data_IF_040092736262
#
_entry.id   IF_040092736262
#
_cell.length_a   1.000
_cell.length_b   1.000
_cell.length_c   1.000
_cell.angle_alpha   90.00
_cell.angle_beta   90.00
_cell.angle_gamma   90.00
#
_symmetry.space_group_name_H-M   'P 1'
#
loop_
_entity.id
_entity.type
_entity.pdbx_description
1 polymer ?
#
# COMPACT_ATOMS: atom_id res chain seq x y z
N UNK A 1 -50.19 22.48 -11.91
CA UNK A 1 -49.08 22.56 -11.33
C UNK A 1 -49.24 23.10 -9.83
N UNK A 2 -48.69 22.50 -8.62
CA UNK A 2 -49.22 22.74 -7.32
C UNK A 2 -48.22 23.34 -6.74
N UNK A 3 -48.37 24.35 -5.87
CA UNK A 3 -47.06 25.48 -5.32
C UNK A 3 -45.95 24.97 -5.21
N UNK A 4 -45.97 23.62 -4.58
CA UNK A 4 -44.91 22.84 -3.87
C UNK A 4 -43.98 22.50 -5.41
N UNK A 5 -44.70 22.06 -6.43
CA UNK A 5 -43.93 21.39 -7.37
C UNK A 5 -43.00 22.30 -8.05
N UNK A 6 -43.37 23.55 -7.67
CA UNK A 6 -42.76 24.90 -8.51
C UNK A 6 -41.68 24.99 -7.75
N UNK A 7 -41.67 25.08 -6.27
CA UNK A 7 -40.64 25.30 -5.17
C UNK A 7 -39.53 23.96 -5.88
N UNK A 8 -39.89 23.03 -5.78
CA UNK A 8 -38.94 21.82 -6.67
C UNK A 8 -38.43 21.75 -7.86
N UNK A 9 -38.64 22.90 -8.32
CA UNK A 9 -38.18 22.85 -10.08
C UNK A 9 -36.59 23.88 -9.61
N UNK A 10 -35.68 23.20 -9.41
CA UNK A 10 -34.63 23.53 -9.52
C UNK A 10 -32.86 22.29 -8.97
N UNK A 11 -31.99 22.79 -8.97
CA UNK A 11 -30.88 21.95 -8.30
C UNK A 11 -31.33 22.41 -6.82
N UNK A 12 -30.62 21.28 -5.74
CA UNK A 12 -31.01 21.51 -4.12
C UNK A 12 -30.76 22.83 -3.35
N UNK A 13 -29.66 23.23 -4.20
CA UNK A 13 -29.02 25.12 -3.55
C UNK A 13 -29.99 25.49 -3.97
N UNK A 14 -31.03 25.42 -4.61
CA UNK A 14 -31.79 26.72 -5.44
C UNK A 14 -32.97 26.24 -4.31
N UNK A 15 -33.66 25.44 -4.08
CA UNK A 15 -34.92 24.92 -3.29
C UNK A 15 -34.63 25.08 -2.11
N UNK A 16 -33.23 25.05 -1.49
CA UNK A 16 -32.95 25.51 -0.02
C UNK A 16 -33.29 26.79 0.33
N UNK A 17 -32.34 27.67 -0.70
CA UNK A 17 -33.09 29.20 -0.82
C UNK A 17 -34.31 30.22 -0.68
N UNK A 18 -35.18 29.20 -1.67
CA UNK A 18 -36.54 29.67 -1.94
C UNK A 18 -37.32 28.95 -0.45
N UNK A 19 -37.09 28.01 0.14
CA UNK A 19 -37.46 27.52 1.13
C UNK A 19 -37.04 28.48 2.29
N UNK A 20 -35.48 29.44 2.44
CA UNK A 20 -35.76 30.09 3.47
C UNK A 20 -36.31 31.71 3.41
N UNK A 21 -36.95 32.06 1.99
CA UNK A 21 -37.70 33.09 2.07
C UNK A 21 -39.17 32.72 2.45
N UNK A 22 -39.53 32.05 2.61
CA UNK A 22 -41.31 31.61 2.65
C UNK A 22 -41.34 31.79 4.63
N UNK A 23 -42.30 31.98 5.09
CA UNK A 23 -42.33 32.46 6.71
C UNK A 23 -43.13 31.06 7.02
N UNK A 24 -44.12 30.37 6.18
CA UNK A 24 -44.73 29.19 6.48
C UNK A 24 -44.52 27.52 5.20
N UNK A 25 -43.94 26.93 5.75
CA UNK A 25 -43.54 25.81 4.78
C UNK A 25 -44.05 24.52 5.38
N UNK A 26 -44.81 23.56 4.37
CA UNK A 26 -44.99 22.43 4.68
C UNK A 26 -44.14 21.72 4.41
N UNK A 27 -43.35 21.13 5.13
CA UNK A 27 -42.66 20.06 4.84
C UNK A 27 -42.93 18.35 4.33
N UNK A 28 -44.10 18.47 5.00
CA UNK A 28 -44.64 16.87 4.61
C UNK A 28 -45.34 16.85 2.87
N UNK A 29 -45.73 18.43 2.70
CA UNK A 29 -46.15 17.94 0.74
C UNK A 29 -45.29 18.36 0.11
N UNK A 30 -44.11 18.78 0.72
CA UNK A 30 -42.91 19.00 -0.26
C UNK A 30 -42.21 17.55 -0.30
N UNK A 31 -42.23 16.98 0.89
CA UNK A 31 -41.34 15.38 0.73
C UNK A 31 -42.36 14.77 -0.62
N UNK A 32 -43.50 14.84 -0.14
CA UNK A 32 -44.43 13.67 -1.09
C UNK A 32 -44.36 14.33 -2.52
N UNK A 33 -44.46 15.45 -2.84
CA UNK A 33 -44.18 16.23 -4.19
C UNK A 33 -42.73 15.87 -4.74
N UNK A 34 -41.78 16.03 -3.75
CA UNK A 34 -40.16 14.90 -4.37
C UNK A 34 -40.37 13.66 -4.98
N UNK A 35 -41.30 12.96 -4.26
CA UNK A 35 -40.93 11.70 -4.31
C UNK A 35 -42.01 11.28 -5.28
N UNK A 36 -42.66 11.95 -5.76
CA UNK A 36 -43.47 12.29 -7.05
C UNK A 36 -42.86 12.29 -8.21
N UNK A 37 -41.48 13.27 -8.22
CA UNK A 37 -41.41 13.85 -8.89
C UNK A 37 -39.46 13.50 -9.20
N UNK A 38 -38.74 13.72 -9.10
CA UNK A 38 -37.13 13.94 -9.26
C UNK A 38 -36.42 12.80 -7.98
N UNK A 39 -37.30 12.61 -6.53
CA UNK A 39 -36.88 11.60 -5.67
C UNK A 39 -35.45 11.69 -5.37
N UNK A 40 -34.75 13.01 -4.89
CA UNK A 40 -33.63 12.97 -4.42
C UNK A 40 -33.57 12.94 -3.27
N UNK A 41 -32.96 11.80 -2.66
CA UNK A 41 -32.47 11.63 -1.02
C UNK A 41 -32.42 12.50 -0.47
N UNK A 42 -30.85 13.14 -0.98
CA UNK A 42 -30.53 14.24 0.04
C UNK A 42 -31.68 15.48 0.23
N UNK A 43 -32.60 15.49 -0.52
CA UNK A 43 -33.46 16.50 -0.17
C UNK A 43 -34.29 16.27 0.82
N UNK A 44 -35.30 14.86 0.31
CA UNK A 44 -35.88 14.25 1.46
C UNK A 44 -35.50 14.55 2.88
N UNK A 45 -34.14 13.45 2.70
CA UNK A 45 -33.47 13.60 4.76
C UNK A 45 -33.44 14.81 4.76
N UNK A 46 -33.44 16.17 4.04
CA UNK A 46 -33.03 17.75 4.57
C UNK A 46 -34.56 18.00 5.14
N UNK A 47 -35.41 17.76 4.13
CA UNK A 47 -37.23 17.89 4.44
C UNK A 47 -37.39 17.00 6.09
N UNK A 48 -37.14 16.15 6.17
CA UNK A 48 -37.45 15.48 7.09
C UNK A 48 -36.85 15.81 8.92
N UNK A 49 -35.39 16.12 8.17
CA UNK A 49 -34.90 16.75 9.61
C UNK A 49 -35.35 17.79 9.73
N UNK A 50 -35.71 19.03 9.17
CA UNK A 50 -36.26 20.56 9.25
C UNK A 50 -37.93 19.63 9.54
N UNK A 51 -38.58 18.87 9.31
CA UNK A 51 -39.64 18.52 10.10
C UNK A 51 -39.63 18.56 11.23
N UNK A 52 -38.66 17.37 11.64
CA UNK A 52 -38.52 16.93 13.28
C UNK A 52 -37.99 18.57 14.23
N UNK A 53 -37.29 19.73 13.79
CA UNK A 53 -36.74 20.55 14.05
C UNK A 53 -38.03 21.82 14.25
N UNK A 54 -39.26 21.67 13.05
CA UNK A 54 -40.17 22.56 13.72
C UNK A 54 -41.42 21.98 14.44
N UNK A 55 -40.94 20.44 14.92
CA UNK A 55 -42.27 19.50 15.81
C UNK A 55 -41.56 19.84 17.19
N UNK A 56 -40.40 20.74 17.67
CA UNK A 56 -39.97 20.17 18.82
C UNK A 56 -40.47 21.35 19.55
N UNK A 57 -40.86 22.69 19.15
CA UNK A 57 -41.31 24.17 19.34
C UNK A 57 -42.88 24.03 19.97
N UNK A 58 -43.61 23.21 20.42
CA UNK A 58 -45.05 23.04 20.38
C UNK A 58 -45.38 22.01 21.35
N UNK A 59 -44.91 22.05 22.81
CA UNK A 59 -45.37 21.30 24.19
C UNK A 59 -44.34 21.44 25.26
N UNK A 60 -43.96 22.84 25.75
CA UNK A 60 -43.42 22.42 27.11
C UNK A 60 -43.94 23.72 28.16
N UNK A 61 -44.80 22.78 29.24
CA UNK A 61 -45.50 22.97 30.41
C UNK A 61 -45.73 21.66 31.13
N UNK A 62 -45.00 21.59 32.65
CA UNK A 62 -45.00 20.68 33.75
C UNK A 62 -44.20 19.67 33.52
N UNK A 63 -42.11 19.92 34.54
CA UNK A 63 -41.90 18.72 34.84
C UNK A 63 -42.16 18.03 35.94
N UNK A 64 -42.08 17.15 36.73
CA UNK A 64 -40.67 16.47 36.76
C UNK A 64 -39.73 15.19 36.46
N UNK A 65 -38.40 14.72 36.22
CA UNK A 65 -37.42 14.22 36.66
C UNK A 65 -37.48 12.56 36.11
N UNK A 66 -36.95 12.40 35.04
CA UNK A 66 -36.01 11.42 35.40
C UNK A 66 -34.63 11.17 34.41
N UNK A 67 -33.65 10.50 34.53
CA UNK A 67 -32.35 10.40 34.36
C UNK A 67 -31.96 10.31 32.90
N UNK A 68 -30.82 11.16 32.38
CA UNK A 68 -29.85 11.63 31.18
C UNK A 68 -29.29 10.16 31.05
N UNK A 69 -29.71 9.51 30.34
CA UNK A 69 -28.60 8.54 29.76
C UNK A 69 -27.92 8.86 28.70
N UNK A 70 -26.77 9.11 28.23
CA UNK A 70 -25.66 10.03 27.20
C UNK A 70 -26.04 8.37 26.32
N UNK A 71 -26.45 9.36 25.24
CA UNK A 71 -26.35 8.20 23.76
C UNK A 71 -24.96 8.02 23.41
N UNK A 72 -24.51 6.50 23.22
CA UNK A 72 -23.35 5.85 22.93
C UNK A 72 -23.04 6.04 21.93
N UNK A 73 -22.01 7.17 21.96
CA UNK A 73 -21.01 7.31 20.71
C UNK A 73 -20.89 5.70 19.49
N UNK A 74 -21.56 5.55 18.73
CA UNK A 74 -21.38 4.63 17.37
C UNK A 74 -20.03 4.60 17.20
N UNK A 75 -18.64 4.05 17.89
CA UNK A 75 -17.64 4.11 17.46
C UNK A 75 -17.69 3.88 15.69
N UNK A 76 -16.76 4.35 14.97
CA UNK A 76 -16.41 3.68 13.86
C UNK A 76 -15.88 2.53 14.05
N UNK A 77 -16.36 1.39 14.04
CA UNK A 77 -15.55 -0.38 13.66
C UNK A 77 -14.67 0.15 12.70
N UNK A 78 -13.73 0.57 13.44
CA UNK A 78 -12.52 0.25 12.10
C UNK A 78 -11.75 -0.80 11.87
N UNK A 79 -12.56 -1.35 10.40
CA UNK A 79 -12.16 -2.57 9.85
C UNK A 79 -11.18 -3.08 9.97
N UNK A 80 -10.19 -3.88 11.04
CA UNK A 80 -8.75 -3.98 11.16
C UNK A 80 -8.94 -4.71 9.82
N UNK A 81 -8.07 -4.35 9.15
CA UNK A 81 -7.46 -5.30 7.65
C UNK A 81 -7.15 -6.45 8.12
N UNK A 82 -7.50 -8.16 8.20
CA UNK A 82 -6.36 -8.66 9.07
C UNK A 82 -5.12 -8.80 8.45
N UNK A 83 -3.99 -8.31 9.17
CA UNK A 83 -2.82 -8.31 8.73
C UNK A 83 -2.46 -10.04 8.83
N UNK A 84 -2.64 -10.73 7.37
CA UNK A 84 -1.99 -12.28 7.43
C UNK A 84 -0.55 -11.94 7.81
N UNK A 85 -0.14 -13.39 8.46
CA UNK A 85 1.42 -13.70 9.19
C UNK A 85 2.42 -14.44 8.34
N UNK A 86 3.40 -14.24 7.48
CA UNK A 86 4.20 -14.90 6.81
C UNK A 86 4.55 -15.92 7.61
N UNK A 87 3.97 -17.49 7.02
CA UNK A 87 4.71 -18.52 8.13
C UNK A 87 5.57 -19.74 7.37
N UNK A 88 6.29 -18.82 5.76
CA UNK A 88 7.26 -19.43 5.37
C UNK A 88 8.49 -18.12 5.01
N UNK A 89 9.75 -18.40 6.47
CA UNK A 89 10.75 -17.01 5.80
C UNK A 89 12.09 -18.13 6.41
N UNK A 90 12.45 -19.17 6.10
CA UNK A 90 13.41 -20.08 6.34
C UNK A 90 14.28 -20.14 5.45
N UNK A 91 15.69 -20.18 5.68
CA UNK A 91 16.39 -20.97 4.77
C UNK A 91 16.26 -22.01 4.06
N UNK A 92 16.59 -22.46 3.10
CA UNK A 92 16.38 -23.82 1.91
C UNK A 92 17.30 -24.24 2.40
N UNK A 93 16.45 -25.88 2.46
CA UNK A 93 17.68 -26.88 3.10
C UNK A 93 17.92 -27.22 1.35
N UNK A 94 19.17 -26.91 1.45
CA UNK A 94 19.84 -27.00 -0.51
C UNK A 94 20.35 -28.50 -0.35
N UNK A 95 20.42 -29.37 -1.49
CA UNK A 95 20.87 -30.18 -2.04
C UNK A 95 22.17 -29.95 -2.56
N UNK A 96 22.81 -31.04 -2.24
CA UNK A 96 24.42 -31.60 -2.15
C UNK A 96 25.33 -30.29 -3.44
N UNK A 97 24.19 -30.41 -4.59
CA UNK A 97 24.65 -29.80 -6.08
C UNK A 97 24.47 -27.95 -5.62
N UNK A 98 23.80 -28.15 -5.07
CA UNK A 98 22.70 -27.05 -4.71
C UNK A 98 24.57 -25.63 -3.27
N UNK A 99 24.52 -26.43 -2.58
CA UNK A 99 25.55 -26.42 -1.67
C UNK A 99 27.14 -26.07 -2.51
N UNK A 100 27.48 -26.61 -3.30
CA UNK A 100 28.57 -26.57 -4.23
C UNK A 100 28.32 -25.39 -4.80
N UNK A 101 27.62 -25.37 -5.64
CA UNK A 101 26.71 -23.82 -6.80
C UNK A 101 26.93 -22.43 -5.05
N UNK A 102 26.30 -22.73 -4.35
CA UNK A 102 26.44 -21.38 -2.87
C UNK A 102 27.50 -21.37 -2.37
N UNK A 103 28.79 -22.35 -2.42
CA UNK A 103 29.99 -22.48 -1.77
C UNK A 103 30.73 -21.21 -3.13
N UNK A 104 30.97 -21.74 -4.31
CA UNK A 104 31.51 -21.01 -4.99
C UNK A 104 30.70 -19.77 -5.59
N UNK A 105 29.53 -19.33 -5.30
CA UNK A 105 29.14 -17.99 -5.34
C UNK A 105 29.66 -17.40 -4.25
N UNK A 106 29.92 -17.45 -2.85
CA UNK A 106 30.09 -17.01 -1.57
C UNK A 106 31.95 -16.82 -1.81
N UNK A 107 32.71 -17.54 -2.43
CA UNK A 107 33.88 -17.66 -3.17
C UNK A 107 34.10 -16.26 -4.29
N UNK A 108 33.15 -16.26 -5.08
CA UNK A 108 33.30 -15.27 -6.20
C UNK A 108 32.89 -13.96 -5.99
N UNK A 109 31.53 -13.98 -4.86
CA UNK A 109 31.32 -12.95 -4.27
C UNK A 109 32.63 -11.97 -3.39
N UNK A 110 33.56 -12.95 -2.81
CA UNK A 110 34.79 -13.00 -1.78
C UNK A 110 35.73 -12.19 -3.17
N UNK A 111 35.94 -13.06 -4.14
CA UNK A 111 36.63 -12.17 -4.95
C UNK A 111 36.81 -11.07 -5.83
N UNK A 112 35.12 -10.51 -5.61
CA UNK A 112 34.98 -9.55 -6.53
C UNK A 112 35.49 -7.62 -5.93
N UNK A 113 35.95 -6.89 -6.33
CA UNK A 113 36.22 -6.04 -6.03
C UNK A 113 34.72 -4.86 -5.17
N UNK A 114 34.70 -3.56 -4.86
CA UNK A 114 33.70 -2.86 -4.39
C UNK A 114 33.26 -1.95 -5.45
N UNK A 115 34.55 -2.19 -6.90
CA UNK A 115 34.57 -0.83 -7.66
C UNK A 115 34.15 0.34 -7.80
N UNK A 116 34.89 1.08 -6.67
CA UNK A 116 34.74 2.54 -6.04
C UNK A 116 35.49 3.85 -7.27
N UNK A 117 34.64 4.19 -7.26
CA UNK A 117 35.38 5.66 -8.10
C UNK A 117 36.23 6.25 -7.51
N UNK A 118 37.47 6.30 -8.78
CA UNK A 118 38.57 6.88 -8.35
C UNK A 118 38.34 8.45 -6.95
N UNK A 119 39.25 8.23 -6.47
CA UNK A 119 39.42 9.56 -5.51
C UNK A 119 38.09 9.63 -4.36
N UNK A 120 37.59 8.93 -4.45
CA UNK A 120 36.04 8.70 -3.54
C UNK A 120 36.38 9.11 -1.71
N UNK A 121 37.42 8.35 -1.71
CA UNK A 121 37.89 9.03 -0.44
C UNK A 121 38.77 10.34 -0.17
N UNK A 122 39.01 11.17 -0.97
CA UNK A 122 39.99 12.07 -1.17
C UNK A 122 38.73 13.34 -1.46
N UNK A 123 37.86 12.74 -1.73
CA UNK A 123 36.58 14.35 -2.30
C UNK A 123 34.95 13.95 -1.63
N UNK A 124 34.31 14.15 -0.80
CA UNK A 124 33.35 14.24 -0.43
C UNK A 124 31.76 14.46 -1.23
N UNK A 125 32.50 15.01 -1.73
CA UNK A 125 31.60 15.46 -3.27
C UNK A 125 31.38 14.25 -4.36
N UNK A 126 32.03 12.96 -4.54
CA UNK A 126 32.09 11.88 -4.89
C UNK A 126 31.16 11.09 -4.45
N UNK A 127 30.54 10.61 -4.98
CA UNK A 127 29.10 9.50 -4.71
C UNK A 127 30.25 8.24 -4.59
N UNK A 128 29.50 7.10 -3.71
CA UNK A 128 30.35 5.99 -4.20
C UNK A 128 29.67 5.01 -5.32
N UNK A 129 29.75 5.23 -6.14
CA UNK A 129 29.44 4.64 -7.48
C UNK A 129 30.44 4.68 -8.20
N UNK A 130 30.10 3.36 -9.71
CA UNK A 130 31.40 3.10 -10.39
C UNK A 130 31.37 4.30 -11.70
N UNK A 131 32.38 4.69 -11.78
CA UNK A 131 32.83 5.86 -12.96
C UNK A 131 34.10 4.86 -13.89
N UNK A 132 33.43 4.97 -14.93
CA UNK A 132 35.27 4.95 -16.11
C UNK A 132 36.00 5.82 -15.72
N UNK A 133 37.35 5.74 -15.15
CA UNK A 133 38.09 7.09 -15.14
C UNK A 133 38.54 6.82 -16.62
N UNK A 134 38.67 8.44 -16.97
CA UNK A 134 38.94 9.01 -18.45
C UNK A 134 39.77 9.69 -18.33
N UNK A 135 40.72 10.18 -17.14
CA UNK A 135 42.07 11.12 -17.66
C UNK A 135 43.24 10.51 -18.14
N UNK A 136 43.61 11.00 -18.69
CA UNK A 136 45.13 10.34 -19.38
C UNK A 136 45.87 10.07 -18.13
N UNK A 137 46.17 11.00 -17.32
CA UNK A 137 46.97 10.83 -16.25
C UNK A 137 46.70 9.66 -14.98
N UNK A 138 45.29 9.27 -15.39
CA UNK A 138 44.59 8.70 -14.00
C UNK A 138 45.53 7.01 -14.27
N UNK A 139 46.03 6.83 -13.20
CA UNK A 139 46.72 5.74 -12.40
C UNK A 139 45.58 4.77 -12.42
N UNK A 140 44.25 4.82 -12.18
CA UNK A 140 43.22 3.80 -12.19
C UNK A 140 43.29 3.15 -13.70
N UNK A 141 43.21 4.59 -14.28
CA UNK A 141 42.96 4.22 -15.74
C UNK A 141 44.05 2.99 -16.29
N UNK A 142 45.32 3.65 -16.13
CA UNK A 142 46.42 2.70 -16.36
C UNK A 142 46.52 1.17 -15.78
N UNK A 143 45.55 1.57 -14.58
CA UNK A 143 45.54 0.23 -14.20
C UNK A 143 46.74 -0.36 -13.19
N UNK A 144 47.59 0.82 -12.05
CA UNK A 144 48.56 0.43 -11.69
C UNK A 144 48.07 0.07 -10.25
N UNK A 145 48.67 -1.18 -9.84
CA UNK A 145 48.64 -1.60 -8.60
C UNK A 145 48.74 -0.59 -7.12
N UNK A 146 47.39 -0.91 -6.29
CA UNK A 146 47.19 -0.08 -4.94
C UNK A 146 46.35 1.06 -5.58
N UNK A 147 45.56 1.17 -6.97
CA UNK A 147 44.53 1.95 -7.10
C UNK A 147 43.41 0.86 -6.92
N UNK A 148 41.92 1.12 -6.98
CA UNK A 148 40.89 0.77 -7.08
C UNK A 148 40.98 -0.24 -8.46
N UNK A 149 40.66 -1.28 -8.65
CA UNK A 149 40.26 -2.31 -9.98
C UNK A 149 39.34 -2.07 -10.88
N UNK A 150 39.52 -1.93 -11.73
CA UNK A 150 38.43 -1.27 -12.70
C UNK A 150 37.58 -2.20 -13.19
N UNK A 151 36.14 -2.11 -13.77
CA UNK A 151 35.39 -3.62 -13.76
C UNK A 151 35.81 -4.04 -15.85
N UNK A 152 35.74 -5.44 -15.45
CA UNK A 152 36.06 -6.09 -16.61
C UNK A 152 35.27 -7.35 -16.55
N UNK A 153 35.35 -7.64 -17.77
CA UNK A 153 34.09 -9.06 -18.48
C UNK A 153 34.71 -10.51 -17.35
N UNK A 154 36.02 -10.79 -16.89
CA UNK A 154 36.72 -11.24 -16.21
C UNK A 154 35.99 -11.46 -14.77
N UNK A 155 35.62 -10.74 -14.10
CA UNK A 155 34.64 -10.19 -12.83
C UNK A 155 33.41 -11.02 -12.70
N UNK A 156 32.61 -11.37 -14.20
CA UNK A 156 31.50 -11.77 -14.50
C UNK A 156 31.27 -13.38 -13.09
N UNK A 157 30.35 -13.46 -12.89
CA UNK A 157 29.96 -14.75 -12.11
C UNK A 157 29.88 -15.67 -12.67
N UNK A 158 29.94 -17.34 -12.73
CA UNK A 158 29.45 -17.98 -13.44
C UNK A 158 27.73 -17.98 -13.69
N UNK A 159 27.28 -18.83 -15.05
CA UNK A 159 25.81 -18.57 -14.99
C UNK A 159 24.74 -18.79 -14.06
N UNK A 160 25.34 -20.15 -13.00
CA UNK A 160 24.96 -20.91 -12.26
C UNK A 160 24.77 -19.88 -10.98
N UNK A 161 25.62 -19.35 -10.67
CA UNK A 161 25.50 -18.36 -9.14
C UNK A 161 25.20 -17.29 -9.33
N UNK A 162 25.07 -16.84 -10.44
CA UNK A 162 24.80 -15.75 -10.58
C UNK A 162 23.40 -15.09 -10.92
N UNK A 163 22.67 -14.49 -9.75
CA UNK A 163 21.21 -13.82 -9.12
C UNK A 163 20.96 -15.13 -7.97
N UNK A 164 21.47 -16.19 -7.66
CA UNK A 164 20.78 -16.43 -6.33
C UNK A 164 20.88 -15.82 -5.49
N UNK A 165 20.08 -15.98 -4.52
CA UNK A 165 19.86 -15.34 -2.98
C UNK A 165 20.61 -16.06 -1.98
N UNK A 166 20.88 -15.22 -0.80
CA UNK A 166 21.89 -15.54 -0.13
C UNK A 166 20.98 -16.70 0.79
N UNK A 167 19.69 -17.03 1.07
CA UNK A 167 18.77 -17.76 1.21
C UNK A 167 18.43 -19.18 0.62
N UNK A 168 19.57 -19.10 -0.56
CA UNK A 168 19.66 -20.31 -1.69
C UNK A 168 18.42 -20.59 -2.90
N UNK A 169 17.40 -19.38 -2.32
CA UNK A 169 16.62 -19.32 -3.43
C UNK A 169 16.60 -18.21 -4.79
N UNK A 170 16.33 -18.60 -5.97
CA UNK A 170 16.08 -17.03 -7.22
C UNK A 170 15.25 -16.40 -6.34
N UNK A 171 15.25 -14.66 -6.46
CA UNK A 171 14.59 -14.12 -5.61
C UNK A 171 13.65 -13.33 -7.13
N UNK A 172 12.46 -13.89 -7.24
CA UNK A 172 11.50 -12.80 -8.25
C UNK A 172 10.75 -11.85 -8.40
N UNK A 173 10.50 -10.82 -8.55
CA UNK A 173 10.02 -9.67 -8.15
C UNK A 173 8.57 -9.41 -8.42
N UNK A 174 7.49 -9.52 -7.46
CA UNK A 174 6.12 -9.89 -7.49
C UNK A 174 5.08 -8.36 -7.54
N UNK A 175 4.18 -8.29 -8.03
CA UNK A 175 3.86 -7.19 -7.96
C UNK A 175 2.16 -7.15 -7.66
N UNK A 176 1.48 -8.90 -8.25
CA UNK A 176 0.31 -9.15 -8.40
C UNK A 176 0.40 -10.52 -8.00
N UNK A 177 -1.26 -10.89 -7.49
CA UNK A 177 -1.37 -12.31 -6.98
C UNK A 177 -0.63 -13.78 -8.14
N UNK A 178 -1.54 -13.38 -9.19
CA UNK A 178 -0.99 -13.58 -10.78
C UNK A 178 0.23 -14.06 -10.57
N UNK A 179 0.88 -13.15 -10.68
CA UNK A 179 2.72 -13.76 -10.47
C UNK A 179 3.43 -14.64 -9.81
N UNK A 180 2.74 -15.13 -8.58
CA UNK A 180 2.91 -15.98 -7.41
C UNK A 180 2.75 -17.44 -8.36
N UNK A 181 1.76 -17.91 -9.08
CA UNK A 181 1.50 -18.87 -9.69
C UNK A 181 2.11 -19.35 -10.93
N UNK A 182 3.30 -17.98 -11.16
CA UNK A 182 4.44 -18.79 -11.75
C UNK A 182 5.91 -19.36 -11.30
N UNK A 183 5.35 -19.02 -9.75
CA UNK A 183 6.46 -19.48 -9.21
C UNK A 183 7.02 -20.94 -8.24
N UNK A 184 8.01 -21.61 -8.88
CA UNK A 184 8.56 -22.67 -8.36
C UNK A 184 8.61 -22.39 -6.87
N UNK A 185 7.87 -23.26 -6.21
CA UNK A 185 8.25 -22.80 -4.58
C UNK A 185 9.72 -23.35 -3.82
N UNK A 186 10.14 -24.18 -4.84
CA UNK A 186 11.29 -25.22 -4.22
C UNK A 186 12.67 -24.19 -4.94
N UNK A 187 12.27 -23.53 -5.67
CA UNK A 187 13.87 -22.92 -6.38
C UNK A 187 13.69 -21.71 -6.55
N UNK A 188 12.34 -20.74 -5.97
CA UNK A 188 12.20 -19.46 -6.74
C UNK A 188 11.20 -19.10 -4.79
N UNK A 189 11.89 -17.78 -4.71
CA UNK A 189 10.97 -17.28 -3.38
C UNK A 189 11.00 -15.65 -4.44
N UNK A 190 9.63 -15.04 -3.68
CA UNK A 190 8.97 -14.10 -4.15
C UNK A 190 9.36 -12.74 -3.00
N UNK A 191 9.80 -11.69 -4.24
CA UNK A 191 10.56 -10.06 -3.28
C UNK A 191 9.02 -9.16 -3.69
N UNK A 192 8.37 -9.07 -2.95
CA UNK A 192 6.75 -7.93 -3.22
C UNK A 192 7.38 -6.82 -3.52
N UNK A 193 7.33 -6.16 -4.39
CA UNK A 193 7.18 -5.13 -4.71
C UNK A 193 7.26 -3.69 -3.60
N UNK A 194 7.81 -2.91 -3.90
CA UNK A 194 7.74 -1.54 -2.86
C UNK A 194 6.54 -0.43 -3.25
N UNK A 195 5.95 -1.01 -4.53
CA UNK A 195 4.90 -0.36 -4.80
C UNK A 195 3.63 -0.66 -4.56
N UNK A 196 3.66 -2.21 -3.94
CA UNK A 196 2.66 -2.95 -3.46
C UNK A 196 2.31 -2.29 -2.27
N UNK A 197 0.93 -1.87 -2.05
CA UNK A 197 -0.07 -1.25 -1.22
C UNK A 197 -0.04 -2.48 -0.33
N UNK A 198 -0.44 -1.90 1.67
CA UNK A 198 -0.61 -3.18 2.50
C UNK A 198 -1.42 -4.36 2.00
N UNK A 199 -2.90 -3.57 1.07
CA UNK A 199 -3.98 -4.27 1.38
C UNK A 199 -3.82 -5.44 0.38
N UNK A 200 -3.43 -4.97 -0.77
CA UNK A 200 -2.83 -6.02 -2.06
C UNK A 200 -1.74 -6.79 -1.74
N UNK A 201 -0.68 -6.65 -0.83
CA UNK A 201 0.35 -7.33 0.40
C UNK A 201 -0.33 -8.35 1.18
N UNK A 202 -1.33 -7.97 1.86
CA UNK A 202 -2.15 -8.81 2.69
C UNK A 202 -2.99 -10.13 1.60
N UNK A 203 -3.13 -9.71 0.57
CA UNK A 203 -3.55 -11.00 -0.46
C UNK A 203 -2.49 -11.73 -0.58
N UNK A 204 -1.05 -11.24 -1.17
CA UNK A 204 -0.16 -11.85 -1.95
C UNK A 204 0.12 -12.96 -0.46
N UNK A 205 0.09 -11.98 0.49
CA UNK A 205 0.60 -13.02 1.60
C UNK A 205 0.04 -14.50 2.08
N UNK A 206 -1.30 -13.66 2.10
CA UNK A 206 -2.32 -15.12 1.55
C UNK A 206 -2.04 -16.19 1.03
N UNK A 207 -1.76 -15.95 -0.43
CA UNK A 207 -1.81 -16.64 -1.49
C UNK A 207 -0.43 -17.17 -1.56
N UNK A 208 0.63 -16.95 -1.14
CA UNK A 208 2.10 -17.47 -0.90
C UNK A 208 2.01 -18.17 0.07
N UNK A 209 1.30 -18.00 1.05
CA UNK A 209 1.18 -19.07 2.38
C UNK A 209 0.08 -20.31 2.22
N UNK A 210 -0.51 -20.14 0.86
CA UNK A 210 -1.37 -21.19 0.61
C UNK A 210 -0.14 -22.35 -0.52
N UNK A 211 0.66 -21.30 -0.85
CA UNK A 211 1.36 -22.36 -2.54
C UNK A 211 2.61 -22.51 -1.88
N UNK A 212 2.80 -22.12 -0.49
CA UNK A 212 4.47 -22.48 0.13
C UNK A 212 5.45 -21.60 -0.29
N UNK A 213 5.04 -20.35 -0.94
CA UNK A 213 5.99 -19.52 -1.55
C UNK A 213 6.59 -18.83 -0.22
N UNK A 214 8.35 -18.48 -0.45
CA UNK A 214 9.28 -17.91 0.24
C UNK A 214 8.94 -16.40 0.31
N UNK A 215 8.63 -15.78 0.84
CA UNK A 215 8.88 -14.61 1.03
C UNK A 215 10.16 -13.83 1.65
N UNK A 216 10.90 -13.19 0.90
CA UNK A 216 12.08 -12.59 1.20
C UNK A 216 12.31 -11.42 1.66
N UNK A 217 10.98 -10.71 1.78
CA UNK A 217 11.19 -9.16 1.93
C UNK A 217 10.07 -8.81 3.15
N UNK A 218 9.81 -9.52 4.29
CA UNK A 218 8.82 -9.16 5.07
C UNK A 218 8.89 -7.73 6.11
N UNK A 219 7.63 -7.47 6.46
CA UNK A 219 7.62 -6.12 7.14
C UNK A 219 7.55 -6.70 8.41
N UNK A 220 7.52 -5.12 9.24
CA UNK A 220 7.64 -5.16 10.86
C UNK A 220 6.27 -5.69 11.11
N UNK A 221 5.53 -6.38 11.83
CA UNK A 221 4.40 -6.81 12.06
C UNK A 221 3.95 -7.69 11.06
N UNK A 222 4.16 -8.22 9.39
CA UNK A 222 3.75 -9.06 8.66
C UNK A 222 4.62 -10.59 9.50
N UNK A 223 5.96 -10.83 10.20
CA UNK A 223 6.57 -11.93 10.53
C UNK A 223 5.29 -12.77 11.68
N UNK A 224 4.85 -13.82 11.42
CA UNK A 224 4.82 -14.65 12.50
C UNK A 224 5.48 -14.98 13.39
N UNK A 225 5.99 -14.43 14.67
CA UNK A 225 7.03 -14.76 16.10
C UNK A 225 6.60 -16.77 15.82
N UNK A 226 7.94 -17.13 15.62
CA UNK A 226 7.69 -18.46 16.30
C UNK A 226 8.09 -18.85 17.18
#
# INVERSE_FOLDING_TARGET
MSVEENIIKGTVGDVKKEIGKLDSVDYEALIEAEKKGKNRKTLIEWFELKKQESGEKVEEKAKPEEKKEEPEKKEKIKKEIPVEKIMFHERKKLSKDEERIYRIRFREKKAIPNFMRQELTKRKRLKAVWRKPKGEDSKQAEGKRGKPRNPGIGYKKKKETRRLHPSGFYPLRVHNVVELEMIDPEKEAAIIAGSVGRRKRNEIIKVANKNRITILNPRRGEIQKK
#
